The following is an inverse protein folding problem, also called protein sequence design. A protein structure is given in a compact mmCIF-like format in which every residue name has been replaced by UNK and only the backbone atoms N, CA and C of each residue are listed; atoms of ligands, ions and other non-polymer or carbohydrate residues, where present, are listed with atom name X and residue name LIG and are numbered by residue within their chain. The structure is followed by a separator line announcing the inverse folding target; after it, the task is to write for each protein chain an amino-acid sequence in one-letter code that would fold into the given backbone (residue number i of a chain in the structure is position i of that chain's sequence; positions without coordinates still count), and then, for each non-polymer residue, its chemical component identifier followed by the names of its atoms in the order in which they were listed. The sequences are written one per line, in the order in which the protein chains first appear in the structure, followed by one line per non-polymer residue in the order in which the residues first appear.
data_IF_142353255315
#
_entry.id   IF_142353255315
#
_cell.length_a   1.000
_cell.length_b   1.000
_cell.length_c   1.000
_cell.angle_alpha   90.00
_cell.angle_beta   90.00
_cell.angle_gamma   90.00
#
_symmetry.space_group_name_H-M   'P 1'
#
loop_
_entity.id
_entity.type
_entity.pdbx_description
1 polymer ?
#
# COMPACT_ATOMS: atom_id res chain seq x y z
N UNK A 1 1.21 13.16 11.37
CA UNK A 1 0.89 14.47 10.75
C UNK A 1 0.43 13.99 8.95
N UNK A 2 1.64 12.79 8.79
CA UNK A 2 1.22 12.47 7.49
C UNK A 2 0.04 11.82 7.24
N UNK A 3 -0.68 11.20 8.09
CA UNK A 3 -2.30 10.76 7.77
C UNK A 3 -2.89 11.74 7.39
N UNK A 4 -3.39 12.88 8.25
CA UNK A 4 -3.93 13.62 8.50
C UNK A 4 -3.81 14.89 6.96
N UNK A 5 -2.54 14.66 6.60
CA UNK A 5 -2.47 15.02 5.69
C UNK A 5 -2.65 15.08 4.19
N UNK A 6 -2.80 13.53 3.79
CA UNK A 6 -2.70 13.03 2.75
C UNK A 6 -4.40 12.61 2.70
N UNK A 7 -5.59 12.81 3.93
CA UNK A 7 -6.55 11.91 4.52
C UNK A 7 -7.36 12.21 2.97
N UNK A 8 -7.40 12.91 2.26
CA UNK A 8 -8.71 13.00 1.38
C UNK A 8 -8.13 13.59 -0.40
N UNK A 9 -6.41 13.09 0.04
CA UNK A 9 -5.69 13.54 -1.51
C UNK A 9 -5.41 12.12 -2.25
N UNK A 10 -4.69 12.56 -2.64
CA UNK A 10 -4.25 11.31 -3.90
C UNK A 10 -3.51 10.02 -2.50
N UNK A 11 -3.94 8.92 -2.55
CA UNK A 11 -3.77 7.53 -2.10
C UNK A 11 -2.34 6.99 -2.52
N UNK A 12 -2.16 7.14 -3.72
CA UNK A 12 -0.61 7.00 -4.07
C UNK A 12 0.44 7.52 -3.42
N UNK A 13 0.18 9.04 -3.04
CA UNK A 13 1.15 9.64 -2.14
C UNK A 13 1.09 9.84 -0.40
N UNK A 14 -0.31 9.01 -0.35
CA UNK A 14 -0.10 8.64 1.29
C UNK A 14 0.12 6.95 1.40
N UNK A 15 0.56 6.52 0.44
CA UNK A 15 0.48 5.33 0.66
C UNK A 15 2.21 4.99 0.71
N UNK A 16 2.94 5.98 -0.17
CA UNK A 16 4.61 6.68 -0.62
C UNK A 16 5.05 7.47 0.60
N UNK A 17 4.06 8.25 1.29
CA UNK A 17 4.36 8.83 2.63
C UNK A 17 4.27 8.10 4.01
N UNK A 18 3.22 6.98 4.21
CA UNK A 18 2.99 6.20 5.24
C UNK A 18 3.97 5.12 5.19
N UNK A 19 4.68 4.41 3.99
CA UNK A 19 5.16 3.37 3.94
C UNK A 19 6.60 3.79 4.17
N UNK A 20 6.97 5.15 4.25
CA UNK A 20 8.42 5.45 4.88
C UNK A 20 8.31 6.34 5.88
N UNK A 21 7.40 6.18 6.58
CA UNK A 21 7.09 6.68 7.74
C UNK A 21 7.65 6.19 9.33
N UNK A 22 8.33 6.98 10.10
CA UNK A 22 9.72 6.10 11.02
C UNK A 22 8.86 5.17 12.09
N UNK A 23 7.21 5.73 12.34
CA UNK A 23 6.93 4.74 12.62
C UNK A 23 6.29 3.06 12.22
N UNK A 24 6.03 3.19 11.27
CA UNK A 24 5.71 2.02 10.21
C UNK A 24 6.76 1.31 10.41
N UNK A 25 8.02 2.39 9.74
CA UNK A 25 9.68 1.19 9.70
C UNK A 25 10.01 0.59 10.97
N UNK A 26 9.97 0.80 11.74
CA UNK A 26 9.67 0.72 12.51
C UNK A 26 9.25 -0.44 13.63
N UNK A 27 7.56 -0.48 13.50
CA UNK A 27 6.91 -1.30 14.00
C UNK A 27 7.07 -2.55 12.74
N UNK A 28 6.74 -2.66 11.67
CA UNK A 28 6.72 -3.80 10.77
C UNK A 28 8.48 -4.10 10.32
N UNK A 29 9.60 -4.15 11.43
CA UNK A 29 10.66 -4.33 11.21
C UNK A 29 11.32 -3.80 9.99
N UNK A 30 11.14 -2.75 8.81
CA UNK A 30 11.39 -2.66 7.91
C UNK A 30 12.82 -1.94 7.92
N UNK A 31 13.34 -1.27 9.16
CA UNK A 31 14.57 -0.52 9.13
C UNK A 31 15.45 -2.45 9.43
N UNK A 32 15.39 -3.31 9.31
CA UNK A 32 16.24 -4.41 9.45
C UNK A 32 16.46 -5.28 8.62
N UNK A 33 15.50 -4.58 7.35
CA UNK A 33 15.36 -5.17 6.24
C UNK A 33 17.03 -4.70 5.49
N UNK A 34 17.72 -6.16 4.93
CA UNK A 34 18.80 -5.92 4.21
C UNK A 34 18.80 -6.99 3.43
N UNK A 35 19.89 -6.11 2.38
CA UNK A 35 20.71 -7.16 1.58
C UNK A 35 21.67 -8.46 2.14
N UNK A 36 21.14 -9.45 1.63
CA UNK A 36 21.46 -10.90 2.05
C UNK A 36 21.07 -11.19 3.04
N UNK A 37 19.64 -10.12 3.81
CA UNK A 37 18.77 -10.81 4.76
C UNK A 37 17.45 -9.98 4.64
N UNK A 38 16.86 -10.21 3.94
CA UNK A 38 16.33 -9.74 3.70
C UNK A 38 14.79 -9.95 4.51
N UNK A 39 13.88 -9.31 5.49
CA UNK A 39 12.80 -9.24 6.05
C UNK A 39 11.43 -8.99 5.48
N UNK A 40 11.07 -9.88 5.17
CA UNK A 40 9.07 -10.11 4.71
C UNK A 40 8.04 -9.50 5.59
N UNK A 41 7.93 -8.81 6.75
CA UNK A 41 7.14 -8.32 7.72
C UNK A 41 6.48 -6.97 6.47
N UNK A 42 7.65 -5.81 6.34
CA UNK A 42 6.68 -5.33 5.98
C UNK A 42 6.34 -5.38 4.74
N UNK A 43 7.04 -6.45 4.19
CA UNK A 43 6.11 -6.73 2.19
C UNK A 43 5.04 -7.15 2.69
N UNK A 44 4.52 -8.08 3.30
CA UNK A 44 3.54 -8.75 3.64
C UNK A 44 2.30 -8.04 4.08
N UNK A 45 2.77 -7.20 5.02
CA UNK A 45 1.58 -6.28 5.09
C UNK A 45 1.35 -5.33 4.48
N UNK A 46 2.12 -4.78 3.80
CA UNK A 46 1.49 -3.58 2.46
C UNK A 46 0.62 -4.75 1.49
N UNK A 47 1.18 -5.71 1.17
CA UNK A 47 0.53 -6.56 0.23
C UNK A 47 -0.62 -6.83 0.64
N UNK A 48 -0.96 -7.11 2.11
CA UNK A 48 -1.70 -8.07 2.35
C UNK A 48 -2.85 -6.85 3.26
N UNK A 49 -2.67 -6.33 3.98
CA UNK A 49 -3.72 -5.37 4.65
C UNK A 49 -3.76 -4.26 4.36
N UNK A 50 -2.59 -3.49 3.60
CA UNK A 50 -2.59 -2.16 2.88
C UNK A 50 -2.90 -1.86 1.35
N UNK A 51 -2.57 -3.24 0.79
CA UNK A 51 -3.08 -2.82 -0.96
C UNK A 51 -3.98 -4.18 -1.52
N UNK A 52 -3.51 -5.15 -1.76
CA UNK A 52 -4.04 -6.34 -2.28
C UNK A 52 -5.26 -7.28 -1.69
N UNK A 53 -4.98 -7.20 -0.40
CA UNK A 53 -6.00 -8.40 0.34
C UNK A 53 -5.39 -9.54 0.24
N UNK A 54 -5.97 -10.81 1.29
CA UNK A 54 -5.03 -12.20 0.84
C UNK A 54 -5.40 -12.87 -0.16
N UNK A 55 -5.01 -13.78 -0.87
CA UNK A 55 -5.04 -14.17 -2.37
C UNK A 55 -4.79 -13.42 -3.72
N UNK A 56 -4.12 -12.48 -3.56
CA UNK A 56 -3.80 -11.61 -4.96
C UNK A 56 -2.26 -11.49 -4.81
N UNK A 57 -1.52 -11.88 -4.17
CA UNK A 57 0.11 -12.21 -4.03
C UNK A 57 0.13 -13.93 -3.87
N UNK A 58 0.97 -14.44 -4.08
CA UNK A 58 2.13 -15.72 -3.46
C UNK A 58 3.29 -15.44 -2.72
N UNK A 59 4.06 -16.30 -1.63
CA UNK A 59 5.17 -16.01 -1.19
C UNK A 59 5.87 -15.38 -1.78
N UNK A 60 6.41 -16.03 -2.79
CA UNK A 60 6.74 -15.48 -3.64
C UNK A 60 7.32 -14.44 -4.05
N UNK A 61 5.76 -13.62 -4.41
CA UNK A 61 5.66 -12.28 -4.07
C UNK A 61 6.29 -11.49 -3.09
N UNK A 62 6.14 -11.60 -2.00
CA UNK A 62 6.46 -11.21 -0.35
C UNK A 62 7.77 -11.24 -0.61
N UNK A 63 8.62 -12.23 -0.54
CA UNK A 63 10.01 -12.42 -0.86
C UNK A 63 10.70 -11.54 -1.82
N UNK A 64 10.21 -11.90 -2.98
CA UNK A 64 10.89 -10.49 -3.91
C UNK A 64 10.52 -9.02 -3.68
N UNK A 65 9.24 -8.89 -3.37
CA UNK A 65 9.19 -7.39 -2.67
C UNK A 65 9.77 -6.79 -1.61
N UNK A 66 10.24 -8.17 -0.52
CA UNK A 66 11.05 -7.94 0.76
C UNK A 66 12.49 -7.37 0.28
N UNK A 67 13.06 -8.14 -0.51
CA UNK A 67 14.55 -7.90 -1.71
C UNK A 67 14.51 -6.54 -1.90
N UNK A 68 13.43 -5.89 -2.64
CA UNK A 68 13.09 -4.67 -3.20
C UNK A 68 13.01 -3.30 -2.32
N UNK A 69 12.21 -3.88 -0.70
CA UNK A 69 12.30 -2.68 0.17
C UNK A 69 13.57 -2.73 0.72
N UNK A 70 14.54 -3.40 0.88
CA UNK A 70 16.01 -3.84 1.37
C UNK A 70 16.66 -2.28 1.49
N UNK A 71 17.26 -1.80 2.00
CA UNK A 71 18.08 -0.43 2.46
C UNK A 71 16.80 0.82 2.84
N UNK A 72 16.07 0.53 2.52
CA UNK A 72 15.12 1.53 3.61
C UNK A 72 15.36 1.67 5.02
N UNK A 73 15.45 2.72 5.54
CA UNK A 73 16.51 3.50 7.00
C UNK A 73 15.89 4.10 7.51
N UNK A 74 16.47 4.52 9.06
CA UNK A 74 16.12 5.85 9.30
C UNK A 74 17.48 6.23 9.92
N UNK A 75 17.32 7.55 9.46
CA UNK A 75 19.05 8.34 10.20
C UNK A 75 18.94 8.54 11.41
N UNK A 76 19.95 8.35 11.78
CA UNK A 76 20.22 7.90 13.12
C UNK A 76 20.04 9.80 14.05
N UNK A 77 19.29 10.01 15.41
CA UNK A 77 19.15 11.24 15.97
C UNK A 77 17.31 11.86 15.19
N UNK A 78 17.66 11.62 13.96
CA UNK A 78 16.53 12.70 13.86
C UNK A 78 15.30 11.76 12.94
N UNK A 79 15.21 9.92 12.95
CA UNK A 79 14.38 9.32 12.75
C UNK A 79 13.75 9.66 11.23
N UNK A 80 14.45 10.50 10.53
CA UNK A 80 13.77 10.81 9.01
C UNK A 80 13.98 9.41 8.25
N UNK A 81 13.13 9.40 6.87
CA UNK A 81 13.53 8.26 6.02
C UNK A 81 15.02 8.16 5.40
N UNK A 82 15.55 7.35 5.43
CA UNK A 82 16.81 7.54 4.56
C UNK A 82 16.89 6.41 3.66
N UNK A 83 17.42 5.92 2.14
CA UNK A 83 17.59 5.06 0.87
C UNK A 83 19.14 4.63 1.21
N UNK A 84 20.02 3.59 2.30
CA UNK A 84 21.00 3.45 2.25
C UNK A 84 21.11 1.87 1.09
N UNK A 85 21.61 2.69 0.08
CA UNK A 85 22.25 1.61 -1.11
C UNK A 85 22.90 0.77 -1.67
N UNK A 86 24.26 0.95 0.07
CA UNK A 86 24.73 -0.16 0.44
C UNK A 86 23.81 -1.89 0.73
N UNK A 87 22.93 -1.24 1.86
CA UNK A 87 22.18 -2.47 2.20
C UNK A 87 21.04 -2.65 0.90
N UNK A 88 20.71 -1.94 -0.16
CA UNK A 88 19.92 -2.62 -1.47
C UNK A 88 20.08 -3.52 -1.54
N UNK A 89 19.24 -4.49 -2.48
CA UNK A 89 19.79 -5.15 -3.09
C UNK A 89 18.93 -5.30 -4.75
N UNK A 90 20.43 -4.85 -5.82
CA UNK A 90 20.28 -4.20 -6.77
C UNK A 90 19.67 -5.09 -7.73
N UNK A 91 19.31 -6.75 -7.84
CA UNK A 91 19.31 -7.50 -8.08
C UNK A 91 18.09 -7.61 -9.38
N UNK A 92 17.86 -8.25 -9.98
CA UNK A 92 16.45 -8.18 -10.62
C UNK A 92 15.19 -9.14 -9.61
N UNK A 93 14.30 -8.94 -9.55
CA UNK A 93 13.08 -9.54 -9.03
C UNK A 93 12.01 -9.91 -9.60
N UNK A 94 10.70 -10.42 -8.97
CA UNK A 94 10.31 -11.34 -10.28
C UNK A 94 8.85 -10.89 -9.16
N UNK A 95 8.14 -9.41 -8.89
CA UNK A 95 6.80 -9.34 -8.07
C UNK A 95 5.69 -9.21 -8.98
N UNK A 96 5.08 -9.77 -8.69
CA UNK A 96 3.13 -9.93 -9.38
C UNK A 96 3.66 -10.32 -10.77
N UNK A 97 3.93 -11.03 -11.36
CA UNK A 97 4.41 -10.93 -12.24
C UNK A 97 4.99 -10.44 -13.75
N UNK A 98 5.77 -9.22 -12.99
CA UNK A 98 6.66 -8.48 -13.41
C UNK A 98 8.11 -8.86 -13.23
N UNK A 99 8.77 -8.60 -14.27
CA UNK A 99 10.30 -8.58 -13.25
C UNK A 99 10.97 -7.61 -14.07
N UNK A 100 11.77 -6.95 -12.86
CA UNK A 100 12.77 -5.66 -12.95
C UNK A 100 13.63 -5.75 -12.01
N UNK A 101 14.81 -5.01 -11.71
CA UNK A 101 15.09 -4.57 -10.65
C UNK A 101 14.78 -3.57 -10.14
N UNK A 102 13.26 -3.44 -9.49
CA UNK A 102 12.66 -3.04 -8.55
C UNK A 102 13.49 -2.51 -7.27
N UNK A 103 12.75 -1.07 -6.79
CA UNK A 103 13.65 -0.50 -5.45
C UNK A 103 11.75 -0.89 -4.48
N UNK A 104 12.08 -0.41 -3.55
CA UNK A 104 10.61 -0.32 -3.22
C UNK A 104 9.76 0.75 -3.23
N UNK A 105 9.98 1.67 -4.20
CA UNK A 105 8.98 3.07 -4.96
C UNK A 105 8.42 2.06 -5.50
N UNK A 106 9.30 1.18 -6.70
CA UNK A 106 8.82 1.10 -7.80
C UNK A 106 7.39 -0.60 -7.72
N UNK A 107 8.24 -1.05 -6.66
CA UNK A 107 6.73 -2.04 -5.98
C UNK A 107 5.99 -1.56 -5.53
N UNK A 108 5.85 -0.50 -4.84
CA UNK A 108 4.78 -0.12 -4.01
C UNK A 108 3.82 0.55 -5.24
N UNK A 109 4.59 1.79 -6.73
CA UNK A 109 3.91 1.65 -7.89
C UNK A 109 3.19 0.62 -8.63
N UNK A 110 3.62 -0.58 -8.39
CA UNK A 110 3.02 -2.07 -9.35
C UNK A 110 1.93 -2.46 -8.26
N UNK A 111 1.67 -2.23 -7.03
CA UNK A 111 0.89 -2.79 -6.17
C UNK A 111 -0.41 -1.52 -6.22
N UNK A 112 -0.13 -0.64 -6.74
CA UNK A 112 -0.96 0.61 -6.94
C UNK A 112 -2.11 0.54 -8.08
N UNK A 113 -1.29 0.10 -9.62
CA UNK A 113 -1.46 -0.40 -10.82
C UNK A 113 -2.54 -1.42 -10.85
N UNK A 114 -2.40 -2.19 -9.56
CA UNK A 114 -3.21 -3.47 -9.59
C UNK A 114 -5.14 -3.24 -9.52
N UNK A 115 -6.01 -3.88 -10.35
CA UNK A 115 -7.15 -3.47 -9.62
C UNK A 115 -7.67 -3.70 -8.27
N UNK A 116 -7.26 -4.81 -8.24
CA UNK A 116 -7.62 -5.23 -6.22
C UNK A 116 -7.42 -4.56 -5.42
N UNK A 117 -6.30 -3.55 -5.86
CA UNK A 117 -5.72 -2.48 -5.03
C UNK A 117 -7.32 -1.50 -4.76
N UNK A 118 -7.95 -1.05 -5.78
CA UNK A 118 -8.84 0.16 -5.29
C UNK A 118 -10.38 -0.74 -4.89
N UNK A 119 -10.42 -1.91 -5.27
CA UNK A 119 -11.58 -2.74 -4.25
C UNK A 119 -10.94 -3.07 -3.18
N UNK A 120 -9.94 -3.51 -3.25
CA UNK A 120 -9.82 -3.49 -1.29
C UNK A 120 -9.73 -1.91 -0.43
N UNK A 121 -9.34 -1.11 -0.88
CA UNK A 121 -9.27 0.13 -0.13
C UNK A 121 -10.59 0.53 0.02
N UNK A 122 -11.45 0.11 -1.18
CA UNK A 122 -13.13 0.96 -1.03
C UNK A 122 -13.68 -0.29 0.31
N UNK A 123 -13.08 -1.27 0.06
CA UNK A 123 -13.99 -2.38 0.67
C UNK A 123 -13.44 -2.26 2.34
N UNK A 124 -12.24 -1.40 2.79
CA UNK A 124 -11.88 -1.20 3.56
C UNK A 124 -12.60 0.16 4.22
N UNK A 125 -12.95 1.35 3.30
CA UNK A 125 -13.48 2.71 3.52
C UNK A 125 -15.35 2.52 3.57
N UNK A 126 -15.89 1.05 3.23
CA UNK A 126 -17.17 0.69 3.42
C UNK A 126 -17.41 0.30 4.81
N UNK A 127 -16.91 -0.51 5.09
CA UNK A 127 -15.99 -1.28 6.53
C UNK A 127 -16.24 -0.12 7.78
N UNK A 128 -15.70 0.77 7.05
CA UNK A 128 -15.52 1.83 8.53
C UNK A 128 -17.11 2.36 8.40
N UNK A 129 -17.63 3.04 7.06
CA UNK A 129 -18.32 3.96 7.11
C UNK A 129 -20.22 3.36 7.21
N UNK A 130 -19.93 2.58 6.47
CA UNK A 130 -21.38 2.20 5.45
C UNK A 130 -21.56 0.25 6.88
N UNK A 131 -21.20 -0.34 6.30
CA UNK A 131 -21.67 -2.05 7.10
C UNK A 131 -20.47 -2.26 6.84
N UNK A 132 -20.37 -3.73 8.03
CA UNK A 132 -19.16 -4.31 8.53
C UNK A 132 -19.53 -5.69 7.12
N UNK A 133 -20.32 -5.48 6.14
CA UNK A 133 -20.30 -6.74 5.31
C UNK A 133 -20.53 -5.95 3.41
N UNK A 134 -19.30 -5.34 3.38
CA UNK A 134 -19.31 -4.63 1.86
C UNK A 134 -20.10 -5.28 1.08
N UNK A 135 -20.60 -4.96 0.09
CA UNK A 135 -21.67 -5.21 -0.79
C UNK A 135 -20.94 -5.52 -2.62
N UNK A 136 -20.66 -6.66 -2.92
CA UNK A 136 -19.69 -6.75 -4.10
C UNK A 136 -19.64 -6.12 -5.56
N UNK A 137 -20.89 -5.08 -5.45
CA UNK A 137 -21.19 -5.12 -6.79
C UNK A 137 -20.89 -3.25 -6.55
N UNK A 138 -21.29 -2.93 -5.45
CA UNK A 138 -21.10 -1.36 -5.01
C UNK A 138 -19.32 -1.29 -4.54
N UNK A 139 -18.86 -2.46 -4.19
CA UNK A 139 -17.01 -2.25 -4.22
C UNK A 139 -16.71 -1.63 -5.82
N UNK A 140 -17.34 -2.63 -6.53
CA UNK A 140 -16.45 -2.54 -7.55
C UNK A 140 -17.23 -1.06 -8.36
N UNK A 141 -18.32 -0.73 -8.30
CA UNK A 141 -18.74 0.71 -8.33
C UNK A 141 -17.68 1.24 -7.91
N UNK A 142 -17.64 1.55 -6.86
CA UNK A 142 -16.24 2.71 -6.03
C UNK A 142 -15.59 2.78 -6.30
N UNK A 143 -14.80 1.30 -6.52
CA UNK A 143 -13.34 1.09 -6.66
C UNK A 143 -13.21 1.23 -8.77
N UNK A 144 -14.46 1.72 -9.21
CA UNK A 144 -14.29 2.33 -10.58
C UNK A 144 -13.74 4.15 -10.14
N UNK A 145 -14.62 4.41 -9.79
CA UNK A 145 -14.86 5.94 -9.06
C UNK A 145 -13.46 6.15 -8.37
N UNK A 146 -12.82 5.49 -7.89
CA UNK A 146 -11.29 5.45 -7.13
C UNK A 146 -10.40 5.79 -8.30
N UNK A 147 -10.56 4.52 -9.70
CA UNK A 147 -9.32 4.13 -10.34
C UNK A 147 -9.66 5.76 -11.11
N UNK A 148 -10.91 5.96 -11.87
CA UNK A 148 -10.95 7.30 -12.69
C UNK A 148 -10.49 8.27 -11.95
N UNK A 149 -11.08 8.62 -10.84
CA UNK A 149 -10.47 9.67 -9.75
C UNK A 149 -8.68 9.27 -9.63
N UNK A 150 -8.18 8.49 -10.44
CA UNK A 150 -6.44 8.62 -10.60
C UNK A 150 -5.93 8.35 -8.74
N UNK A 151 -6.91 7.72 -7.90
CA UNK A 151 -6.77 7.38 -6.56
C UNK A 151 -6.84 8.72 -5.65
N UNK A 152 -7.37 10.01 -6.26
CA UNK A 152 -8.01 10.56 -5.01
C UNK A 152 -9.10 10.05 -4.16
N UNK A 153 -8.89 10.51 -3.31
CA UNK A 153 -9.84 10.21 -2.06
C UNK A 153 -11.42 10.76 -2.06
N UNK A 154 -11.16 11.92 -1.91
CA UNK A 154 -12.38 13.17 -1.89
C UNK A 154 -13.60 12.70 -2.70
N UNK A 155 -12.96 12.50 -4.45
CA UNK A 155 -14.32 11.86 -5.06
C UNK A 155 -14.69 10.80 -4.71
N UNK A 156 -14.17 10.02 -4.00
CA UNK A 156 -14.58 8.41 -3.79
C UNK A 156 -15.31 8.34 -2.08
N UNK A 157 -14.95 9.35 -1.24
CA UNK A 157 -15.45 9.67 -0.57
C UNK A 157 -16.79 10.25 -0.09
N UNK A 158 -17.18 11.44 -1.18
CA UNK A 158 -18.16 11.78 -1.63
C UNK A 158 -19.16 10.87 -2.64
N UNK A 159 -18.95 9.97 -3.39
CA UNK A 159 -19.40 9.11 -4.14
C UNK A 159 -20.11 7.92 -3.09
N UNK A 160 -18.85 7.86 -2.03
CA UNK A 160 -19.60 6.64 -0.93
C UNK A 160 -21.13 7.06 0.22
N UNK A 161 -20.36 8.70 0.16
CA UNK A 161 -21.56 9.17 1.36
C UNK A 161 -22.76 9.25 0.82
N UNK A 162 -22.69 9.76 -0.65
CA UNK A 162 -24.10 10.41 -1.11
C UNK A 162 -24.89 8.85 -1.51
N UNK A 163 -24.49 7.64 -1.67
CA UNK A 163 -24.92 6.53 -2.04
C UNK A 163 -26.36 5.92 -0.60
N UNK A 164 -27.02 5.29 -1.31
CA UNK A 164 -28.37 4.91 -1.15
C UNK A 164 -27.83 3.49 0.30
N UNK A 165 -27.26 3.04 0.07
CA UNK A 165 -26.51 1.94 1.06
C UNK A 165 -25.76 2.89 2.48
N UNK A 166 -25.55 4.02 2.16
CA UNK A 166 -24.78 5.14 3.23
C UNK A 166 -26.15 5.31 4.18
N UNK A 167 -27.06 5.63 3.67
CA UNK A 167 -28.05 6.00 3.87
C UNK A 167 -29.33 4.94 4.41
N UNK A 168 -28.90 3.43 4.05
CA UNK A 168 -30.02 2.82 4.38
C UNK A 168 -29.79 2.62 6.11
N UNK A 169 -31.05 1.94 6.90
CA UNK A 169 -30.93 2.08 8.22
C UNK A 169 -30.80 0.52 8.09
#
# INVERSE_FOLDING_TARGET
VTLRAHALGDFGALLHAASKDAAMLLYLDGVRNRRGAPNENFAREVMELFMLGEGHYTERDVKEAARAFTGWSLERGTGTFVFRRLLHDPGEKSVLGRTGRFDGDEVLDLLLARPETAEHVVAKLWREFVSPTPEAAEVRRLAAVLRDARYEIKPLMRALLISDAFWAE
#
